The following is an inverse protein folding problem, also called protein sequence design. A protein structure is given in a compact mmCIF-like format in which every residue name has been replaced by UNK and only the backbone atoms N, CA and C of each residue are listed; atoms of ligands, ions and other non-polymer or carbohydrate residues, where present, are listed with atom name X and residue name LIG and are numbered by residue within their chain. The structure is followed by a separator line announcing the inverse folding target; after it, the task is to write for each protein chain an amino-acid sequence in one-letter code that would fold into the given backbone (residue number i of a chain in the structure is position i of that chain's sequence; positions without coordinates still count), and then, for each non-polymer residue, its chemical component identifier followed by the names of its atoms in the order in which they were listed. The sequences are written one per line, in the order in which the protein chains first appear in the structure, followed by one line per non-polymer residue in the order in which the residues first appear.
data_IF_282613340329
#
_entry.id   IF_282613340329
#
_cell.length_a   1.000
_cell.length_b   1.000
_cell.length_c   1.000
_cell.angle_alpha   90.00
_cell.angle_beta   90.00
_cell.angle_gamma   90.00
#
_symmetry.space_group_name_H-M   'P 1'
#
loop_
_entity.id
_entity.type
_entity.pdbx_description
1 polymer ?
#
# COMPACT_ATOMS: atom_id res chain seq x y z
N UNK A 1 56.89 43.56 71.70
CA UNK A 1 56.83 42.47 70.68
C UNK A 1 55.45 41.90 70.12
N UNK A 2 54.86 43.15 69.50
CA UNK A 2 53.50 42.97 68.96
C UNK A 2 53.26 42.27 67.85
N UNK A 3 52.98 40.98 67.62
CA UNK A 3 52.84 39.95 66.10
C UNK A 3 51.50 40.65 65.40
N UNK A 4 51.32 41.24 64.20
CA UNK A 4 49.88 41.32 63.56
C UNK A 4 49.52 40.33 62.99
N UNK A 5 48.42 39.55 63.24
CA UNK A 5 47.90 38.82 62.34
C UNK A 5 47.01 39.59 61.31
N UNK A 6 47.15 39.40 60.16
CA UNK A 6 46.55 39.84 58.82
C UNK A 6 44.89 39.02 58.81
N UNK A 7 44.27 39.40 58.42
CA UNK A 7 42.61 39.33 58.32
C UNK A 7 42.42 38.50 56.90
N UNK A 8 42.53 37.14 56.58
CA UNK A 8 41.96 36.39 55.36
C UNK A 8 41.04 36.90 55.19
N UNK A 9 39.96 38.01 54.25
CA UNK A 9 38.72 37.57 53.77
C UNK A 9 38.41 36.62 52.55
N UNK A 10 37.47 35.85 52.90
CA UNK A 10 37.30 34.72 52.24
C UNK A 10 36.30 35.33 51.26
N UNK A 11 36.23 35.49 49.85
CA UNK A 11 35.40 36.07 48.89
C UNK A 11 34.53 34.72 48.46
N UNK A 12 33.18 34.19 49.01
CA UNK A 12 32.38 33.24 48.20
C UNK A 12 31.73 33.78 46.98
N UNK A 13 32.43 33.05 46.01
CA UNK A 13 31.79 33.02 44.88
C UNK A 13 30.31 32.15 44.44
N UNK A 14 29.43 32.61 44.60
CA UNK A 14 28.21 31.68 44.11
C UNK A 14 27.87 31.60 43.56
N UNK A 15 28.34 29.86 42.25
CA UNK A 15 27.90 29.88 40.85
C UNK A 15 26.25 29.34 41.66
N UNK A 16 26.01 30.40 40.60
CA UNK A 16 24.78 29.97 40.25
C UNK A 16 24.69 29.09 39.11
N UNK A 17 24.54 27.94 39.44
CA UNK A 17 24.15 26.87 38.19
C UNK A 17 22.69 26.97 37.69
N UNK A 18 22.18 27.56 36.81
CA UNK A 18 21.46 27.84 36.24
C UNK A 18 21.24 26.16 35.83
N UNK A 19 19.98 25.26 36.72
CA UNK A 19 19.48 24.09 36.03
C UNK A 19 18.88 24.49 35.14
N UNK A 20 19.12 24.51 34.02
CA UNK A 20 18.38 23.94 32.87
C UNK A 20 17.03 22.79 32.72
N UNK A 21 16.35 22.45 33.71
CA UNK A 21 15.48 22.10 33.90
C UNK A 21 14.50 21.76 32.58
N UNK A 22 14.84 21.30 31.01
CA UNK A 22 14.06 20.84 30.17
C UNK A 22 13.08 20.55 30.57
N UNK A 23 11.83 21.37 30.95
CA UNK A 23 10.43 20.42 31.37
C UNK A 23 10.12 19.79 29.77
N UNK A 24 10.41 18.29 29.82
CA UNK A 24 9.67 17.60 28.57
C UNK A 24 8.83 18.59 28.12
N UNK A 25 8.62 19.66 27.41
CA UNK A 25 7.04 20.54 26.94
C UNK A 25 6.66 18.96 26.21
N UNK A 26 5.24 18.80 26.50
CA UNK A 26 4.29 17.90 25.93
C UNK A 26 3.89 18.55 24.69
N UNK A 27 4.95 18.55 24.02
CA UNK A 27 4.37 19.34 22.59
C UNK A 27 3.38 18.54 22.03
N UNK A 28 2.69 19.31 21.17
CA UNK A 28 1.17 19.25 20.91
C UNK A 28 1.59 17.69 19.84
N UNK A 29 0.99 16.49 20.38
CA UNK A 29 1.18 15.37 19.39
C UNK A 29 0.42 15.71 17.97
N UNK A 30 0.61 15.01 17.06
CA UNK A 30 -0.04 14.79 15.63
C UNK A 30 -0.53 13.38 15.97
N UNK A 31 -2.39 13.98 15.96
CA UNK A 31 -2.71 12.26 15.96
C UNK A 31 -2.86 11.71 14.72
N UNK A 32 -2.72 10.88 14.44
CA UNK A 32 -3.49 10.04 12.85
C UNK A 32 -4.09 8.77 13.70
N UNK A 33 -4.80 8.47 12.75
CA UNK A 33 -6.05 7.30 13.55
C UNK A 33 -5.22 5.99 11.87
N UNK A 34 -5.62 4.95 12.39
CA UNK A 34 -5.23 3.75 11.22
C UNK A 34 -6.01 2.56 11.88
N UNK A 35 -6.99 2.66 10.79
CA UNK A 35 -8.07 1.78 10.57
C UNK A 35 -6.92 0.40 9.52
N UNK A 36 -7.27 -0.85 10.00
CA UNK A 36 -6.94 -1.94 9.38
C UNK A 36 -7.28 -3.09 9.85
N UNK A 37 -7.58 -4.17 8.83
CA UNK A 37 -8.08 -5.59 8.97
C UNK A 37 -6.34 -6.27 9.63
N UNK A 38 -6.73 -6.25 10.94
CA UNK A 38 -5.96 -6.94 11.64
C UNK A 38 -6.36 -8.58 12.27
N UNK A 39 -7.63 -8.69 12.24
CA UNK A 39 -8.09 -10.07 12.37
C UNK A 39 -9.33 -10.45 10.90
N UNK A 40 -9.79 -11.14 10.69
CA UNK A 40 -10.59 -11.71 9.95
C UNK A 40 -9.84 -12.17 8.80
N UNK A 41 -10.37 -12.51 7.54
CA UNK A 41 -10.14 -12.90 6.25
C UNK A 41 -8.67 -11.71 5.29
N UNK A 42 -8.77 -10.89 5.46
CA UNK A 42 -7.50 -9.59 5.55
C UNK A 42 -6.41 -9.68 6.29
N UNK A 43 -6.91 -10.36 7.16
CA UNK A 43 -5.33 -9.81 8.91
C UNK A 43 -3.75 -10.22 8.35
N UNK A 44 -3.54 -11.41 7.34
CA UNK A 44 -2.24 -11.43 6.88
C UNK A 44 -1.90 -10.35 5.93
N UNK A 45 -3.12 -9.98 5.33
CA UNK A 45 -2.26 -8.69 4.40
C UNK A 45 -2.18 -7.27 5.21
N UNK A 46 -3.21 -7.09 6.02
CA UNK A 46 -3.36 -5.61 7.37
C UNK A 46 -1.91 -5.93 8.14
N UNK A 47 -1.78 -7.60 8.55
CA UNK A 47 -0.36 -7.09 9.77
C UNK A 47 0.72 -6.69 8.65
N UNK A 48 0.76 -7.00 7.11
CA UNK A 48 2.17 -6.40 6.59
C UNK A 48 1.80 -5.10 6.57
N UNK A 49 1.07 -4.15 6.04
CA UNK A 49 0.75 -2.86 6.29
C UNK A 49 1.17 -2.44 7.43
N UNK A 50 0.48 -2.71 8.61
CA UNK A 50 0.49 -2.14 9.95
C UNK A 50 1.89 -2.47 10.10
N UNK A 51 3.15 -3.19 9.81
CA UNK A 51 4.04 -3.24 10.25
C UNK A 51 5.04 -2.33 9.63
N UNK A 52 4.57 -1.80 8.75
CA UNK A 52 5.66 -0.67 8.30
C UNK A 52 4.67 0.95 7.89
N UNK A 53 3.92 0.49 8.53
CA UNK A 53 3.34 1.72 9.10
C UNK A 53 3.86 2.26 10.54
N UNK A 54 3.94 1.16 11.29
CA UNK A 54 4.79 1.44 12.93
C UNK A 54 5.82 1.97 12.44
N UNK A 55 6.72 1.29 11.23
CA UNK A 55 7.93 1.67 11.03
C UNK A 55 8.39 3.03 10.55
N UNK A 56 7.48 3.26 9.82
CA UNK A 56 7.39 4.96 8.85
C UNK A 56 7.09 5.83 9.80
N UNK A 57 6.33 5.68 11.00
CA UNK A 57 5.60 6.33 12.45
C UNK A 57 7.04 6.48 13.61
N UNK A 58 8.12 5.44 13.34
CA UNK A 58 9.17 5.32 14.28
C UNK A 58 10.22 5.98 13.39
N UNK A 59 10.47 5.93 12.47
CA UNK A 59 11.41 6.75 11.78
C UNK A 59 11.23 7.86 11.50
N UNK A 60 9.88 8.88 11.50
CA UNK A 60 9.70 10.09 11.72
C UNK A 60 9.84 10.66 12.70
N UNK A 61 9.10 9.58 14.05
CA UNK A 61 9.55 10.36 15.66
C UNK A 61 11.29 10.43 15.99
N UNK A 62 11.70 9.38 15.16
CA UNK A 62 12.97 9.05 15.78
C UNK A 62 13.75 10.59 15.05
N UNK A 63 13.22 11.21 13.66
CA UNK A 63 14.02 12.05 13.32
C UNK A 63 13.50 13.44 14.06
N UNK A 64 12.79 13.68 15.17
CA UNK A 64 11.69 14.68 15.95
C UNK A 64 10.44 15.33 15.27
N UNK A 65 9.87 14.38 14.87
CA UNK A 65 8.59 14.47 13.89
C UNK A 65 8.39 15.20 12.39
N UNK A 66 7.31 15.32 12.44
CA UNK A 66 6.98 16.64 11.82
C UNK A 66 6.73 18.14 12.51
N UNK A 67 7.43 18.94 11.86
CA UNK A 67 7.79 20.33 11.95
C UNK A 67 7.86 20.31 14.19
N UNK A 68 8.69 19.46 14.64
CA UNK A 68 9.42 19.74 15.96
C UNK A 68 8.24 18.37 16.87
N UNK A 69 6.76 18.03 15.81
CA UNK A 69 5.71 17.37 16.82
C UNK A 69 5.58 15.95 16.33
N UNK A 70 5.74 15.14 17.41
CA UNK A 70 5.26 13.72 16.79
C UNK A 70 4.32 12.93 16.91
N UNK A 71 3.88 11.96 16.01
CA UNK A 71 3.06 11.25 15.98
C UNK A 71 2.73 10.42 16.65
N UNK A 72 1.55 10.46 16.93
CA UNK A 72 0.60 9.87 17.80
C UNK A 72 -0.59 8.89 16.98
N UNK A 73 0.08 7.31 16.31
CA UNK A 73 -1.00 6.64 15.90
C UNK A 73 -1.76 5.92 16.77
N UNK A 74 -2.88 5.54 16.39
CA UNK A 74 -4.20 5.52 16.85
C UNK A 74 -4.59 4.49 16.37
N UNK A 75 -4.08 2.77 16.49
CA UNK A 75 -4.59 1.75 15.22
C UNK A 75 -5.68 1.29 15.99
N UNK A 76 -6.57 0.93 15.20
CA UNK A 76 -8.14 0.11 15.59
C UNK A 76 -7.64 -1.28 14.59
N UNK A 77 -9.08 -2.42 14.55
CA UNK A 77 -8.90 -3.30 13.86
C UNK A 77 -10.43 -3.56 13.67
N UNK A 78 -10.76 -3.14 11.66
CA UNK A 78 -11.77 -3.29 11.45
C UNK A 78 -12.00 -4.89 11.39
N UNK A 79 -11.47 -5.62 11.53
CA UNK A 79 -11.83 -6.86 11.51
C UNK A 79 -12.28 -7.66 10.40
N UNK A 80 -11.95 -7.04 9.01
CA UNK A 80 -12.38 -7.25 7.76
C UNK A 80 -14.03 -7.09 7.32
N UNK A 81 -14.45 -6.42 8.08
CA UNK A 81 -15.91 -5.95 8.18
C UNK A 81 -16.08 -4.38 8.35
N UNK A 82 -16.88 -4.41 7.21
CA UNK A 82 -17.18 -2.60 6.84
C UNK A 82 -17.89 -1.51 8.13
N UNK A 83 -18.36 -2.48 8.38
CA UNK A 83 -19.39 -1.77 9.93
C UNK A 83 -18.01 -1.58 11.08
N UNK A 84 -17.70 -2.48 10.89
CA UNK A 84 -16.56 -2.09 11.92
C UNK A 84 -15.33 -0.58 12.05
N UNK A 85 -15.22 -0.74 10.52
CA UNK A 85 -14.09 0.05 10.04
C UNK A 85 -15.44 1.85 10.21
N UNK A 86 -16.86 1.74 9.98
CA UNK A 86 -17.64 2.64 10.84
C UNK A 86 -17.79 3.25 12.01
N UNK A 87 -17.50 2.23 12.92
CA UNK A 87 -17.67 2.60 14.37
C UNK A 87 -16.25 2.78 14.39
N UNK A 88 -15.36 2.30 13.91
CA UNK A 88 -13.73 2.89 14.28
C UNK A 88 -13.69 4.28 13.51
N UNK A 89 -14.04 4.40 12.69
CA UNK A 89 -14.09 6.03 12.09
C UNK A 89 -14.12 7.05 12.71
N UNK A 90 -15.96 6.55 13.37
CA UNK A 90 -16.48 7.56 14.31
C UNK A 90 -15.82 8.00 15.72
N UNK A 91 -15.15 6.51 16.28
CA UNK A 91 -14.17 6.67 17.57
C UNK A 91 -12.86 7.27 17.02
N UNK A 92 -12.57 7.33 15.84
CA UNK A 92 -11.17 8.37 15.82
C UNK A 92 -11.37 10.01 15.42
N UNK A 93 -13.12 9.97 14.55
CA UNK A 93 -13.52 11.52 15.01
C UNK A 93 -13.36 11.91 15.91
N UNK A 94 -14.17 11.43 17.44
CA UNK A 94 -14.45 11.84 18.44
C UNK A 94 -12.86 12.41 19.21
N UNK A 95 -12.18 11.23 18.65
CA UNK A 95 -10.31 11.82 19.85
C UNK A 95 -9.74 12.64 18.63
N UNK A 96 -10.52 13.21 17.47
CA UNK A 96 -9.83 14.84 16.90
C UNK A 96 -8.38 14.18 16.72
N UNK A 97 -8.76 13.35 15.79
CA UNK A 97 -7.95 12.43 14.33
C UNK A 97 -7.45 13.72 13.66
N UNK A 98 -6.06 14.07 13.15
CA UNK A 98 -5.48 15.25 12.28
C UNK A 98 -5.83 13.90 10.71
N UNK A 99 -5.59 13.18 10.81
CA UNK A 99 -6.28 12.35 9.06
C UNK A 99 -6.48 11.14 9.91
N UNK A 100 -6.95 10.61 8.66
CA UNK A 100 -6.72 8.59 8.97
C UNK A 100 -6.19 8.20 7.69
N UNK A 101 -5.16 6.83 7.98
CA UNK A 101 -4.85 5.93 7.01
C UNK A 101 -5.36 4.52 7.34
N UNK A 102 -5.32 3.88 5.92
CA UNK A 102 -6.04 2.60 5.92
C UNK A 102 -7.17 2.27 5.39
N UNK A 103 -8.31 1.37 5.21
CA UNK A 103 -8.31 -0.20 5.43
C UNK A 103 -7.30 -0.25 4.06
N UNK A 104 -6.53 -1.73 4.00
CA UNK A 104 -6.04 -2.17 2.63
C UNK A 104 -7.16 -3.29 2.16
N UNK A 105 -8.36 -3.22 3.15
CA UNK A 105 -9.90 -3.82 2.15
C UNK A 105 -10.65 -3.19 1.86
N UNK A 106 -10.62 -2.76 0.70
CA UNK A 106 -11.63 -1.94 -0.41
C UNK A 106 -13.06 -1.78 0.15
N UNK A 107 -13.43 -2.95 0.42
CA UNK A 107 -15.32 -2.85 1.34
C UNK A 107 -15.31 -2.03 2.66
N UNK A 108 -13.78 -1.74 3.64
CA UNK A 108 -13.71 -0.68 4.03
C UNK A 108 -13.48 0.38 3.86
N UNK A 109 -12.48 0.25 2.89
CA UNK A 109 -12.23 1.87 1.67
C UNK A 109 -13.61 2.41 1.82
N UNK A 110 -14.44 1.93 1.25
CA UNK A 110 -15.69 2.72 0.46
C UNK A 110 -16.62 2.79 1.64
N UNK A 111 -16.75 2.30 2.87
CA UNK A 111 -17.52 2.31 4.00
C UNK A 111 -17.09 3.89 4.26
N UNK A 112 -15.73 3.92 4.74
CA UNK A 112 -15.13 4.87 5.44
C UNK A 112 -15.15 6.69 4.76
N UNK A 113 -14.96 6.17 3.56
CA UNK A 113 -14.60 7.35 2.19
C UNK A 113 -15.92 8.51 2.42
N UNK A 114 -17.28 7.78 2.46
CA UNK A 114 -18.30 8.82 2.88
C UNK A 114 -18.35 9.69 3.77
N UNK A 115 -17.95 9.04 5.04
CA UNK A 115 -17.72 9.74 6.16
C UNK A 115 -16.61 10.57 6.17
N UNK A 116 -15.42 10.32 5.98
CA UNK A 116 -13.95 11.41 5.75
C UNK A 116 -14.41 12.66 4.81
N UNK A 117 -15.06 12.00 3.82
CA UNK A 117 -15.77 13.54 3.24
C UNK A 117 -16.82 14.62 3.72
N UNK A 118 -17.43 14.03 4.19
CA UNK A 118 -18.53 14.69 5.38
C UNK A 118 -17.97 15.60 6.49
N UNK A 119 -16.78 15.02 6.89
CA UNK A 119 -16.47 15.24 7.76
C UNK A 119 -15.25 16.22 7.95
N UNK A 120 -14.29 16.36 6.69
CA UNK A 120 -13.46 17.54 5.55
C UNK A 120 -12.08 16.53 6.70
N UNK A 121 -12.36 15.32 7.08
CA UNK A 121 -11.22 14.52 7.58
C UNK A 121 -10.16 13.93 5.96
N UNK A 122 -8.92 14.03 6.31
CA UNK A 122 -8.19 13.75 5.39
C UNK A 122 -7.79 12.08 5.48
N UNK A 123 -8.56 10.98 4.55
CA UNK A 123 -8.08 9.73 4.50
C UNK A 123 -7.36 9.31 2.77
N UNK A 124 -6.11 9.06 3.77
CA UNK A 124 -5.29 8.25 3.15
C UNK A 124 -5.30 6.70 2.86
N UNK A 125 -6.14 6.10 1.87
CA UNK A 125 -6.94 4.88 1.46
C UNK A 125 -5.63 3.71 1.16
N UNK A 126 -5.68 2.67 1.91
CA UNK A 126 -4.96 1.53 1.39
C UNK A 126 -5.46 0.36 0.53
N UNK A 127 -6.36 1.24 -0.35
CA UNK A 127 -7.48 -0.15 -0.39
C UNK A 127 -7.49 0.41 -2.55
N UNK A 128 -7.39 -0.29 -3.07
CA UNK A 128 -7.32 -0.47 -4.83
C UNK A 128 -8.58 -0.38 -4.88
N UNK A 129 -9.72 0.09 -4.53
CA UNK A 129 -10.69 0.28 -5.60
C UNK A 129 -11.15 1.45 -5.75
N UNK A 130 -11.18 1.82 -7.05
CA UNK A 130 -11.48 2.75 -8.00
C UNK A 130 -13.03 3.97 -7.71
N UNK A 131 -13.99 3.41 -6.92
CA UNK A 131 -15.12 4.07 -6.58
C UNK A 131 -14.87 4.85 -5.32
N UNK A 132 -13.30 4.97 -4.73
CA UNK A 132 -12.94 5.83 -3.70
C UNK A 132 -12.41 7.22 -4.31
N UNK A 133 -12.42 6.75 -5.20
CA UNK A 133 -11.86 8.31 -6.51
C UNK A 133 -12.30 8.60 -7.60
N UNK A 134 -13.67 7.91 -8.11
CA UNK A 134 -13.91 8.04 -9.11
C UNK A 134 -15.98 7.84 -8.96
N UNK A 135 -16.29 9.10 -8.81
CA UNK A 135 -16.06 9.99 -8.84
C UNK A 135 -15.13 10.97 -7.97
N UNK A 136 -14.37 11.57 -8.29
CA UNK A 136 -13.32 12.51 -7.08
C UNK A 136 -14.30 12.80 -5.78
N UNK A 137 -13.04 11.82 -4.82
CA UNK A 137 -13.62 12.52 -3.24
C UNK A 137 -12.32 13.44 -2.77
N UNK A 138 -12.66 14.61 -2.46
CA UNK A 138 -11.80 15.39 -2.06
C UNK A 138 -11.14 15.36 -0.74
N UNK A 139 -11.44 14.78 0.10
CA UNK A 139 -10.26 13.98 1.37
C UNK A 139 -9.88 12.65 1.03
N UNK A 140 -10.32 11.99 0.11
CA UNK A 140 -10.23 10.90 0.10
C UNK A 140 -8.69 10.54 -1.31
N UNK A 141 -7.36 9.84 -1.07
CA UNK A 141 -6.36 9.88 -1.60
C UNK A 141 -6.43 8.57 -1.52
N UNK A 142 -5.94 7.84 -2.70
CA UNK A 142 -5.26 6.42 -2.85
C UNK A 142 -4.08 6.08 -2.78
N UNK A 143 -3.41 5.26 -2.00
CA UNK A 143 -1.89 4.75 -1.79
C UNK A 143 -2.05 3.73 -3.06
N UNK A 144 -1.92 2.31 -2.98
CA UNK A 144 -1.97 1.09 -3.80
C UNK A 144 -2.59 1.83 -5.38
N UNK A 145 -2.05 1.77 -6.36
CA UNK A 145 -2.42 1.60 -7.64
C UNK A 145 -3.95 1.27 -7.72
N UNK A 146 -5.02 2.05 -8.61
CA UNK A 146 -6.04 1.58 -8.90
C UNK A 146 -6.21 0.16 -9.42
N UNK A 147 -7.13 -0.71 -9.09
CA UNK A 147 -7.96 -1.97 -9.58
C UNK A 147 -7.68 -2.01 -11.15
N UNK A 148 -8.52 -0.72 -11.56
CA UNK A 148 -8.38 -0.35 -13.02
C UNK A 148 -7.30 -0.51 -14.09
N UNK A 149 -6.27 -0.01 -12.71
CA UNK A 149 -4.81 0.37 -13.38
C UNK A 149 -3.95 -0.86 -13.49
N UNK A 150 -4.24 -2.01 -12.37
CA UNK A 150 -3.79 -2.87 -12.67
C UNK A 150 -4.09 -3.96 -13.73
N UNK A 151 -5.78 -3.92 -14.08
CA UNK A 151 -6.22 -4.57 -14.99
C UNK A 151 -5.60 -3.41 -16.33
N UNK A 152 -5.38 -2.80 -16.31
CA UNK A 152 -4.89 -1.78 -17.88
C UNK A 152 -2.99 -2.35 -18.30
N UNK A 153 -2.39 -2.16 -16.84
CA UNK A 153 -1.23 -2.89 -17.09
C UNK A 153 -1.42 -4.40 -17.24
N UNK A 154 -2.12 -5.34 -17.13
CA UNK A 154 -1.96 -6.89 -17.52
C UNK A 154 -2.63 -6.58 -18.87
N UNK A 155 -3.40 -6.07 -19.21
CA UNK A 155 -3.99 -6.02 -20.79
C UNK A 155 -3.09 -5.10 -21.60
N UNK A 156 -1.83 -4.24 -21.51
CA UNK A 156 -0.96 -3.99 -21.60
C UNK A 156 0.07 -4.76 -22.15
N UNK A 157 0.46 -6.15 -21.05
CA UNK A 157 1.32 -7.09 -21.02
C UNK A 157 0.84 -7.50 -22.24
N UNK A 158 -0.59 -8.70 -21.92
CA UNK A 158 -1.07 -9.11 -23.22
C UNK A 158 -1.02 -8.45 -24.67
N UNK A 159 -1.20 -7.17 -25.06
CA UNK A 159 -1.13 -6.74 -26.46
C UNK A 159 0.37 -7.34 -26.60
N UNK A 160 1.02 -6.74 -25.88
CA UNK A 160 2.47 -6.80 -26.42
C UNK A 160 3.17 -8.77 -26.52
N UNK A 161 2.28 -9.44 -26.06
CA UNK A 161 2.95 -10.75 -25.76
C UNK A 161 1.72 -11.61 -26.78
N UNK A 162 0.85 -10.95 -27.25
CA UNK A 162 -0.44 -11.37 -28.75
C UNK A 162 -1.22 -12.32 -27.58
N UNK A 163 -1.37 -12.32 -26.65
CA UNK A 163 -2.32 -12.95 -25.71
C UNK A 163 -3.65 -12.17 -25.91
N UNK A 164 -4.68 -12.43 -27.07
CA UNK A 164 -5.41 -12.15 -27.53
C UNK A 164 -7.02 -12.14 -27.29
N UNK A 165 -7.19 -13.48 -26.14
CA UNK A 165 -8.35 -14.28 -25.70
C UNK A 165 -7.86 -14.72 -24.25
N UNK A 166 -8.69 -14.00 -23.67
CA UNK A 166 -8.33 -14.39 -21.80
C UNK A 166 -9.93 -14.80 -21.40
N UNK A 167 -9.75 -15.60 -20.21
CA UNK A 167 -10.44 -16.22 -18.81
C UNK A 167 -9.91 -15.16 -18.02
N UNK A 168 -10.97 -15.27 -17.49
CA UNK A 168 -11.27 -14.27 -16.13
C UNK A 168 -11.94 -14.70 -14.57
N UNK A 169 -11.30 -15.01 -14.03
CA UNK A 169 -11.91 -15.89 -12.67
C UNK A 169 -11.89 -14.85 -11.85
N UNK A 170 -12.66 -14.44 -10.70
CA UNK A 170 -12.62 -13.39 -9.88
C UNK A 170 -13.52 -13.49 -8.81
N UNK A 171 -13.62 -13.39 -7.31
CA UNK A 171 -14.21 -12.62 -5.88
C UNK A 171 -15.26 -11.78 -6.34
N UNK A 172 -16.26 -12.77 -6.24
CA UNK A 172 -18.19 -11.67 -6.15
C UNK A 172 -18.30 -10.67 -4.66
N UNK A 173 -17.71 -11.25 -3.92
CA UNK A 173 -17.65 -10.13 -2.51
C UNK A 173 -16.73 -9.47 -2.57
N UNK A 174 -15.82 -9.28 -3.20
CA UNK A 174 -14.08 -8.51 -3.13
C UNK A 174 -14.68 -7.34 -3.81
N UNK A 175 -14.81 -6.03 -3.35
CA UNK A 175 -14.95 -4.64 -4.33
C UNK A 175 -13.49 -4.10 -4.89
N UNK A 176 -12.28 -4.83 -4.76
CA UNK A 176 -11.12 -4.81 -5.25
C UNK A 176 -11.68 -5.58 -6.88
N UNK A 177 -11.76 -6.89 -6.69
CA UNK A 177 -11.53 -8.00 -7.62
C UNK A 177 -13.02 -8.12 -8.59
N UNK A 178 -14.17 -6.83 -8.04
CA UNK A 178 -15.24 -6.44 -9.16
C UNK A 178 -14.34 -5.29 -9.53
N UNK A 179 -13.97 -4.24 -8.96
CA UNK A 179 -13.42 -3.22 -9.86
C UNK A 179 -12.17 -3.54 -11.17
N UNK A 180 -11.54 -4.67 -10.71
CA UNK A 180 -10.96 -5.04 -11.84
C UNK A 180 -11.24 -5.67 -12.86
N UNK A 181 -12.25 -6.44 -12.12
CA UNK A 181 -12.94 -7.37 -14.17
C UNK A 181 -13.90 -5.88 -14.70
N UNK A 182 -14.04 -4.99 -14.01
CA UNK A 182 -14.57 -3.88 -14.92
C UNK A 182 -13.99 -3.30 -15.50
N UNK A 183 -12.97 -3.35 -14.87
CA UNK A 183 -11.38 -2.17 -15.55
C UNK A 183 -11.18 -3.10 -16.20
N UNK A 184 -11.13 -4.46 -16.40
CA UNK A 184 -10.43 -5.53 -17.44
C UNK A 184 -11.73 -5.51 -18.91
N UNK A 185 -12.50 -5.55 -18.42
CA UNK A 185 -14.00 -5.34 -19.47
C UNK A 185 -13.79 -4.38 -19.90
N UNK A 186 -14.01 -3.60 -19.44
CA UNK A 186 -14.35 -2.12 -20.03
C UNK A 186 -13.26 -1.68 -21.49
N UNK A 187 -11.80 -2.27 -20.89
CA UNK A 187 -10.58 -1.63 -22.01
C UNK A 187 -10.50 -2.87 -22.76
N UNK A 188 -10.62 -4.00 -22.82
CA UNK A 188 -9.56 -5.33 -23.10
C UNK A 188 -9.50 -5.26 -24.72
N UNK A 189 -10.92 -4.60 -24.92
CA UNK A 189 -10.60 -4.34 -26.71
C UNK A 189 -9.97 -3.41 -27.18
N UNK A 190 -9.67 -2.58 -26.38
CA UNK A 190 -8.68 -1.17 -27.06
C UNK A 190 -7.38 -1.80 -26.80
N UNK A 191 -7.21 -2.77 -26.21
CA UNK A 191 -5.87 -3.72 -26.35
C UNK A 191 -5.79 -4.68 -27.30
N UNK A 192 -6.75 -5.29 -28.35
CA UNK A 192 -6.93 -6.13 -28.75
C UNK A 192 -6.92 -7.24 -27.85
N UNK A 193 -7.57 -7.13 -26.95
CA UNK A 193 -7.64 -8.42 -26.11
C UNK A 193 -9.33 -8.51 -26.15
N UNK A 194 -10.17 -9.81 -25.81
CA UNK A 194 -11.38 -10.46 -25.74
C UNK A 194 -11.22 -11.48 -24.91
N UNK A 195 -12.66 -10.94 -24.00
CA UNK A 195 -12.80 -11.52 -22.54
C UNK A 195 -13.76 -13.19 -23.13
N UNK A 196 -13.03 -14.16 -23.30
CA UNK A 196 -13.87 -15.15 -23.83
C UNK A 196 -14.65 -15.77 -23.03
N UNK A 197 -14.37 -15.65 -21.37
CA UNK A 197 -15.19 -16.24 -20.16
C UNK A 197 -14.70 -15.47 -18.95
N UNK A 198 -15.86 -15.83 -18.14
CA UNK A 198 -16.04 -14.63 -16.92
C UNK A 198 -16.71 -15.92 -15.90
N UNK A 199 -16.00 -16.03 -14.71
CA UNK A 199 -16.10 -16.91 -13.91
C UNK A 199 -16.25 -16.78 -12.04
N UNK A 200 -17.17 -16.30 -11.61
CA UNK A 200 -17.72 -15.52 -10.61
C UNK A 200 -17.22 -16.71 -9.46
N UNK A 201 -16.96 -16.14 -8.38
CA UNK A 201 -16.79 -16.94 -7.09
C UNK A 201 -16.52 -16.53 -5.64
N UNK A 202 -16.92 -16.85 -4.96
CA UNK A 202 -17.23 -16.43 -3.20
C UNK A 202 -16.22 -16.61 -2.88
N UNK A 203 -15.51 -15.39 -1.77
CA UNK A 203 -14.10 -15.41 -1.15
C UNK A 203 -14.17 -16.50 -0.31
N UNK A 204 -15.03 -17.61 0.05
CA UNK A 204 -15.33 -18.90 0.65
C UNK A 204 -14.86 -20.05 -0.16
N UNK A 205 -14.72 -19.42 -1.56
CA UNK A 205 -14.93 -20.93 -2.24
C UNK A 205 -13.79 -21.80 -1.92
N UNK A 206 -13.93 -22.84 -1.71
CA UNK A 206 -12.78 -23.79 -1.40
C UNK A 206 -12.53 -25.29 -2.67
N UNK A 207 -13.00 -25.04 -4.03
CA UNK A 207 -12.74 -25.72 -4.89
C UNK A 207 -13.33 -25.12 -6.22
N UNK A 208 -11.95 -24.65 -6.98
CA UNK A 208 -12.21 -24.18 -8.12
C UNK A 208 -11.80 -25.10 -9.36
N UNK A 209 -12.46 -26.74 -9.30
CA UNK A 209 -12.46 -27.43 -10.05
C UNK A 209 -13.31 -27.09 -11.60
N UNK A 210 -14.88 -26.55 -11.39
CA UNK A 210 -15.67 -26.32 -12.10
C UNK A 210 -15.36 -24.98 -12.91
N UNK A 211 -14.11 -23.81 -12.70
CA UNK A 211 -13.87 -22.91 -13.15
C UNK A 211 -13.06 -23.59 -14.29
N UNK A 212 -12.44 -24.52 -13.68
CA UNK A 212 -10.92 -24.96 -14.72
C UNK A 212 -11.72 -25.39 -15.75
N UNK A 213 -12.68 -26.20 -15.16
CA UNK A 213 -13.53 -27.05 -16.75
C UNK A 213 -13.87 -26.40 -17.50
N UNK A 214 -14.54 -24.94 -16.95
CA UNK A 214 -15.54 -24.10 -18.18
C UNK A 214 -14.24 -23.17 -18.60
N UNK A 215 -12.94 -23.19 -18.37
CA UNK A 215 -11.83 -22.11 -18.84
C UNK A 215 -11.29 -23.04 -19.87
N UNK A 216 -11.17 -24.27 -19.87
CA UNK A 216 -10.55 -25.72 -20.63
C UNK A 216 -11.11 -25.32 -22.48
N UNK A 217 -12.88 -25.23 -22.50
CA UNK A 217 -13.34 -25.20 -23.68
C UNK A 217 -13.39 -23.83 -24.23
N UNK A 218 -12.89 -22.95 -23.23
CA UNK A 218 -13.16 -21.53 -23.54
C UNK A 218 -12.31 -20.80 -25.14
N UNK A 219 -11.42 -21.59 -24.80
CA UNK A 219 -10.36 -21.38 -26.14
C UNK A 219 -9.39 -19.99 -25.75
N UNK A 220 -9.66 -19.74 -24.11
CA UNK A 220 -8.51 -18.52 -23.70
C UNK A 220 -7.33 -19.32 -23.94
N UNK A 221 -6.40 -18.56 -24.05
CA UNK A 221 -5.25 -18.13 -24.25
C UNK A 221 -4.01 -17.92 -22.71
N UNK A 222 -5.10 -17.38 -21.55
CA UNK A 222 -4.69 -17.09 -20.56
C UNK A 222 -5.59 -16.99 -19.78
N UNK A 223 -5.34 -17.38 -18.01
CA UNK A 223 -6.67 -17.76 -16.87
C UNK A 223 -5.56 -16.06 -16.30
N UNK A 224 -6.50 -15.38 -16.08
CA UNK A 224 -6.23 -14.17 -15.34
C UNK A 224 -7.20 -14.36 -13.74
N UNK A 225 -7.27 -13.87 -12.79
CA UNK A 225 -7.68 -13.98 -11.25
C UNK A 225 -7.46 -12.85 -10.78
N UNK A 226 -9.22 -12.61 -10.21
CA UNK A 226 -8.93 -11.36 -9.45
C UNK A 226 -9.14 -11.83 -7.71
N UNK A 227 -8.49 -12.06 -6.96
CA UNK A 227 -8.95 -12.58 -5.79
C UNK A 227 -7.76 -11.36 -4.76
N UNK A 228 -8.15 -12.17 -3.76
CA UNK A 228 -7.28 -11.77 -2.59
C UNK A 228 -7.18 -12.85 -0.86
N UNK A 229 -6.20 -12.66 -0.65
CA UNK A 229 -6.44 -14.39 0.81
C UNK A 229 -6.21 -15.25 0.19
N UNK A 230 -6.92 -15.65 0.87
CA UNK A 230 -7.16 -17.53 1.01
C UNK A 230 -8.14 -17.97 -0.41
N UNK A 231 -8.60 -17.66 -1.39
CA UNK A 231 -9.22 -17.78 -2.59
C UNK A 231 -7.94 -17.91 -3.50
N UNK A 232 -7.62 -17.07 -3.41
CA UNK A 232 -6.32 -16.87 -4.69
C UNK A 232 -4.94 -17.81 -4.18
N UNK A 233 -4.81 -18.07 -2.56
CA UNK A 233 -4.33 -19.51 -2.32
C UNK A 233 -4.63 -20.69 -2.62
N UNK A 234 -5.78 -21.11 -2.57
CA UNK A 234 -6.01 -21.89 -2.76
C UNK A 234 -6.52 -22.17 -4.10
N UNK A 235 -7.02 -21.38 -5.50
CA UNK A 235 -7.08 -21.74 -6.87
C UNK A 235 -5.63 -21.97 -7.11
N UNK A 236 -4.37 -21.22 -7.06
CA UNK A 236 -3.26 -21.38 -7.30
C UNK A 236 -2.84 -22.94 -6.84
N UNK A 237 -2.87 -23.60 -5.69
CA UNK A 237 -2.72 -24.81 -5.78
C UNK A 237 -3.09 -25.73 -5.70
N UNK A 238 -4.55 -25.22 -6.80
CA UNK A 238 -5.30 -26.39 -7.53
C UNK A 238 -5.28 -26.44 -8.84
N UNK A 239 -4.15 -25.26 -9.02
CA UNK A 239 -4.01 -25.39 -10.85
C UNK A 239 -3.39 -26.42 -11.58
N UNK A 240 -2.15 -26.37 -10.78
CA UNK A 240 -1.39 -27.54 -11.48
C UNK A 240 -2.08 -28.71 -11.73
N UNK A 241 -3.08 -29.15 -10.99
CA UNK A 241 -3.67 -30.47 -11.25
C UNK A 241 -4.43 -30.61 -12.34
N UNK A 242 -5.17 -28.84 -12.65
CA UNK A 242 -6.56 -28.59 -13.15
C UNK A 242 -6.34 -29.39 -15.01
N UNK A 243 -5.45 -29.43 -15.36
CA UNK A 243 -4.73 -30.50 -16.27
C UNK A 243 -5.02 -28.61 -17.40
N UNK A 244 -4.86 -27.49 -17.03
CA UNK A 244 -4.71 -26.06 -17.67
C UNK A 244 -3.33 -26.30 -18.10
N UNK A 245 -2.86 -25.84 -19.49
CA UNK A 245 -1.74 -25.51 -19.83
C UNK A 245 -1.77 -24.15 -20.07
N UNK A 246 -2.45 -23.14 -19.71
CA UNK A 246 -2.58 -21.75 -19.59
C UNK A 246 -1.16 -21.07 -19.04
N UNK A 247 -0.94 -19.80 -19.36
CA UNK A 247 -0.19 -18.80 -18.31
C UNK A 247 -1.82 -18.46 -17.49
N UNK A 248 -1.50 -18.63 -16.05
CA UNK A 248 -1.82 -18.02 -15.08
C UNK A 248 -1.18 -16.60 -14.52
N UNK A 249 -2.27 -15.95 -14.61
CA UNK A 249 -1.93 -14.28 -14.20
C UNK A 249 -2.66 -14.09 -12.81
N UNK A 250 -1.90 -13.54 -11.69
CA UNK A 250 -2.53 -13.10 -10.58
C UNK A 250 -2.21 -11.68 -10.28
N UNK A 251 -3.00 -11.06 -9.55
CA UNK A 251 -2.55 -9.98 -9.35
C UNK A 251 -1.40 -9.15 -7.49
N UNK A 252 -1.37 -7.74 -7.58
CA UNK A 252 -0.74 -7.48 -6.60
C UNK A 252 -0.86 -7.84 -5.65
N UNK A 253 -2.27 -8.69 -4.98
CA UNK A 253 -2.74 -8.63 -3.78
C UNK A 253 -1.61 -10.54 -3.38
N UNK A 254 -1.47 -10.87 -3.94
CA UNK A 254 -0.19 -12.23 -4.31
C UNK A 254 1.07 -11.52 -4.27
N UNK A 255 1.22 -11.05 -4.73
CA UNK A 255 3.28 -10.04 -4.67
C UNK A 255 4.05 -10.75 -3.18
N UNK A 256 3.31 -11.55 -2.52
CA UNK A 256 4.21 -11.86 -0.68
C UNK A 256 4.60 -12.90 -0.69
N UNK A 257 5.53 -13.39 0.67
CA UNK A 257 5.63 -14.43 0.87
C UNK A 257 4.16 -15.18 1.81
N UNK A 258 3.02 -14.70 1.97
CA UNK A 258 1.66 -15.26 2.48
C UNK A 258 1.50 -15.85 1.56
N UNK A 259 1.77 -15.73 0.04
CA UNK A 259 0.74 -16.43 -0.89
C UNK A 259 1.96 -17.58 -1.45
N UNK A 260 3.09 -17.13 -1.57
CA UNK A 260 4.70 -17.81 -2.13
C UNK A 260 4.54 -19.04 -1.54
N UNK A 261 4.59 -18.71 -0.35
CA UNK A 261 5.03 -20.04 0.91
C UNK A 261 4.17 -20.85 0.57
N UNK A 262 2.46 -20.69 1.03
CA UNK A 262 1.85 -21.89 1.43
C UNK A 262 1.07 -22.43 -0.08
N UNK A 263 1.30 -21.39 -1.05
CA UNK A 263 1.33 -22.70 -2.60
C UNK A 263 2.42 -22.75 -3.22
N UNK A 264 3.87 -23.02 -2.46
CA UNK A 264 5.33 -23.77 -3.04
C UNK A 264 5.18 -23.55 -4.12
N UNK A 265 5.49 -25.26 -4.12
CA UNK A 265 5.78 -25.69 -6.02
C UNK A 265 5.02 -24.84 -7.44
N UNK A 266 3.56 -25.24 -6.50
CA UNK A 266 2.01 -24.85 -7.70
C UNK A 266 2.52 -23.26 -8.20
N UNK A 267 3.23 -22.75 -7.40
CA UNK A 267 3.44 -20.80 -7.67
C UNK A 267 4.54 -20.93 -9.13
N UNK A 268 5.31 -21.96 -9.12
CA UNK A 268 6.35 -21.69 -10.29
C UNK A 268 6.06 -21.23 -11.65
N UNK A 269 6.10 -20.82 -12.24
CA UNK A 269 6.06 -19.66 -13.30
C UNK A 269 5.10 -19.15 -13.56
N UNK A 270 3.91 -19.05 -12.35
CA UNK A 270 2.85 -18.42 -12.21
C UNK A 270 3.32 -16.52 -12.59
N UNK A 271 2.54 -15.67 -12.84
CA UNK A 271 2.37 -14.34 -13.49
C UNK A 271 1.92 -13.60 -12.12
N UNK A 272 2.65 -12.65 -11.37
CA UNK A 272 1.91 -11.70 -10.61
C UNK A 272 2.12 -10.50 -10.49
N UNK A 273 1.45 -9.74 -10.58
CA UNK A 273 1.27 -8.24 -10.35
C UNK A 273 2.02 -7.42 -9.05
N UNK A 274 2.50 -6.52 -9.44
CA UNK A 274 3.21 -5.94 -7.99
C UNK A 274 3.75 -4.36 -8.13
N UNK A 275 3.22 -3.40 -6.90
CA UNK A 275 4.27 -2.09 -7.27
C UNK A 275 5.77 -2.59 -7.11
N UNK A 276 6.37 -1.66 -8.24
CA UNK A 276 7.73 -1.52 -8.45
C UNK A 276 8.55 -2.07 -7.10
N UNK A 277 8.53 -1.78 -5.98
CA UNK A 277 9.18 -1.79 -5.10
C UNK A 277 9.17 -3.06 -4.42
N UNK A 278 8.42 -4.13 -5.02
CA UNK A 278 8.29 -5.54 -4.29
C UNK A 278 9.56 -6.08 -4.91
N UNK A 279 9.86 -5.61 -6.02
CA UNK A 279 10.82 -5.65 -6.78
C UNK A 279 12.20 -5.19 -6.42
N UNK A 280 12.11 -4.28 -6.07
CA UNK A 280 13.49 -3.21 -5.69
C UNK A 280 15.02 -3.63 -5.75
N UNK A 281 15.04 -4.78 -5.29
CA UNK A 281 16.64 -4.70 -5.95
C UNK A 281 16.67 -5.10 -7.15
N UNK A 282 15.98 -4.87 -8.23
CA UNK A 282 16.41 -5.15 -9.58
C UNK A 282 16.70 -3.72 -10.23
N UNK A 283 15.96 -2.78 -8.71
CA UNK A 283 15.93 -1.38 -9.56
C UNK A 283 17.56 -0.84 -9.89
N UNK A 284 17.19 -0.03 -11.07
CA UNK A 284 18.56 1.12 -11.06
C UNK A 284 18.82 1.85 -10.21
N UNK A 285 20.05 2.61 -9.58
CA UNK A 285 20.21 3.35 -8.72
C UNK A 285 19.66 4.41 -9.34
N UNK A 286 19.74 5.68 -8.25
CA UNK A 286 18.54 6.94 -8.43
C UNK A 286 17.09 6.54 -7.05
N UNK A 287 16.57 7.57 -6.97
CA UNK A 287 15.43 8.08 -6.46
C UNK A 287 14.69 7.45 -5.76
N UNK A 288 13.62 6.51 -7.30
CA UNK A 288 13.18 5.46 -6.42
C UNK A 288 13.91 4.27 -6.02
N UNK A 289 14.72 3.70 -6.11
CA UNK A 289 15.60 2.98 -5.62
C UNK A 289 15.78 2.92 -3.88
N UNK A 290 16.31 4.35 -3.79
CA UNK A 290 17.12 4.69 -2.47
C UNK A 290 15.60 4.62 -1.64
N UNK A 291 14.83 5.28 -2.19
CA UNK A 291 13.56 5.08 -0.89
C UNK A 291 12.97 3.76 -1.15
N UNK A 292 12.83 2.75 -1.91
CA UNK A 292 12.66 1.27 -2.17
C UNK A 292 13.74 0.67 -0.77
N UNK A 293 15.00 1.51 -0.88
CA UNK A 293 16.04 0.75 -0.04
C UNK A 293 15.89 1.73 1.66
N UNK A 294 15.34 2.72 1.69
CA UNK A 294 15.25 3.32 3.22
C UNK A 294 13.75 2.34 4.25
N UNK A 295 12.87 1.62 3.43
CA UNK A 295 12.13 0.83 4.07
C UNK A 295 12.40 -0.38 4.22
N UNK A 296 12.95 -0.95 2.77
CA UNK A 296 13.28 -2.48 2.79
C UNK A 296 14.20 -3.17 3.76
N UNK A 297 15.31 -2.03 3.74
CA UNK A 297 16.52 -2.36 4.50
C UNK A 297 16.28 -2.50 5.94
N UNK A 298 15.41 -1.87 6.85
CA UNK A 298 14.96 -1.68 8.27
C UNK A 298 14.25 -2.67 7.86
N UNK A 299 13.00 -2.89 7.25
CA UNK A 299 12.17 -4.11 7.12
C UNK A 299 12.66 -5.22 7.41
N UNK A 300 13.73 -5.97 6.30
CA UNK A 300 14.48 -6.88 6.42
C UNK A 300 15.30 -7.03 7.77
N UNK A 301 16.06 -6.12 8.47
CA UNK A 301 16.50 -6.14 9.64
C UNK A 301 15.66 -6.51 10.70
N UNK A 302 14.44 -6.00 11.04
CA UNK A 302 13.35 -6.50 11.77
C UNK A 302 12.75 -7.54 11.66
N UNK A 303 12.85 -7.86 10.61
CA UNK A 303 11.45 -9.02 10.12
C UNK A 303 11.83 -9.97 9.34
N UNK A 304 13.09 -10.21 9.11
CA UNK A 304 13.78 -11.20 7.86
C UNK A 304 13.49 -11.59 7.14
N UNK A 305 12.22 -10.61 6.03
CA UNK A 305 12.36 -10.58 4.62
C UNK A 305 12.07 -9.41 3.63
N UNK A 306 12.00 -9.79 2.56
CA UNK A 306 11.73 -8.83 1.51
C UNK A 306 10.03 -8.31 1.44
N UNK A 307 9.69 -7.06 2.18
CA UNK A 307 8.67 -6.46 2.08
C UNK A 307 7.86 -6.86 1.19
N UNK A 308 6.46 -7.14 1.59
CA UNK A 308 5.57 -7.47 0.14
C UNK A 308 4.52 -6.09 0.31
N UNK A 309 3.80 -6.20 -0.91
CA UNK A 309 2.61 -5.13 -1.75
C UNK A 309 1.87 -4.19 -0.90
N UNK A 310 1.61 -4.84 0.62
CA UNK A 310 0.76 -4.19 1.19
C UNK A 310 1.89 -3.35 2.48
N UNK A 311 2.94 -4.05 2.81
CA UNK A 311 4.43 -3.42 3.63
C UNK A 311 4.79 -1.80 2.70
N UNK A 312 4.88 -2.26 1.11
CA UNK A 312 4.93 -0.89 0.39
C UNK A 312 3.87 0.67 0.69
N UNK A 313 2.50 -0.35 0.38
CA UNK A 313 1.28 0.80 0.45
C UNK A 313 1.52 1.37 2.02
N UNK A 314 1.74 0.92 3.20
CA UNK A 314 1.24 0.99 4.73
C UNK A 314 2.75 1.78 4.79
N UNK A 315 3.70 1.69 4.15
CA UNK A 315 5.27 2.85 4.16
C UNK A 315 4.72 3.91 3.70
N UNK A 316 4.14 4.09 2.06
CA UNK A 316 3.96 5.08 1.57
C UNK A 316 2.99 5.48 1.77
N UNK A 317 1.92 5.10 2.59
CA UNK A 317 1.29 5.80 2.60
C UNK A 317 1.42 7.38 4.31
N UNK A 318 2.39 6.76 5.15
CA UNK A 318 2.62 7.63 5.95
C UNK A 318 3.53 8.70 5.71
N UNK A 319 4.64 7.95 4.89
CA UNK A 319 5.49 9.15 4.20
C UNK A 319 4.77 10.60 3.02
N UNK A 320 3.65 10.14 2.34
CA UNK A 320 2.58 10.66 2.19
C UNK A 320 1.84 12.01 3.11
N UNK A 321 1.68 11.00 3.82
CA UNK A 321 0.48 11.85 4.51
C UNK A 321 1.49 12.93 5.28
N UNK A 322 2.57 12.65 6.21
CA UNK A 322 3.50 13.55 6.80
C UNK A 322 4.30 14.25 5.98
N UNK A 323 4.59 14.52 4.40
CA UNK A 323 4.93 15.28 3.63
C UNK A 323 4.01 16.48 3.50
N UNK A 324 2.36 16.01 3.52
CA UNK A 324 1.85 16.57 3.31
C UNK A 324 1.14 17.45 4.73
N UNK A 325 0.98 16.77 5.91
CA UNK A 325 1.09 17.71 6.90
C UNK A 325 2.66 18.69 7.24
N UNK A 326 3.49 18.60 7.01
CA UNK A 326 4.26 19.44 6.87
C UNK A 326 5.00 20.35 5.93
N UNK A 327 4.28 20.20 4.53
CA UNK A 327 3.75 21.10 3.42
C UNK A 327 3.16 22.10 4.07
N UNK A 328 2.19 21.54 4.65
CA UNK A 328 0.68 22.56 5.39
C UNK A 328 0.89 23.19 6.23
N UNK A 329 2.06 22.92 7.17
CA UNK A 329 2.55 23.69 8.17
C UNK A 329 1.71 23.26 9.19
N UNK A 330 1.54 22.49 9.28
CA UNK A 330 0.48 21.94 11.05
C UNK A 330 -1.01 20.80 10.21
N UNK A 331 -1.56 21.30 11.40
CA UNK A 331 -2.74 19.90 10.94
C UNK A 331 -4.21 20.32 10.86
N UNK A 332 -4.20 21.27 10.25
CA UNK A 332 -5.32 21.99 9.18
C UNK A 332 -5.61 20.77 8.47
N UNK A 333 -6.77 20.22 8.31
CA UNK A 333 -7.06 19.40 7.41
C UNK A 333 -7.39 20.02 5.65
N UNK A 334 -7.52 21.11 6.00
CA UNK A 334 -8.16 21.77 4.59
C UNK A 334 -6.90 21.69 3.80
N UNK A 335 -6.11 22.77 4.64
CA UNK A 335 -4.60 22.46 4.10
C UNK A 335 -3.65 21.45 3.84
N UNK A 336 -4.28 20.23 4.85
CA UNK A 336 -3.50 18.97 4.97
C UNK A 336 -4.04 18.51 3.24
N UNK A 337 -5.12 18.63 3.36
CA UNK A 337 -5.52 17.79 1.78
C UNK A 337 -5.35 19.00 0.78
N UNK A 338 -5.34 20.07 0.33
CA UNK A 338 -4.69 20.87 -0.47
C UNK A 338 -3.02 20.69 -0.59
N UNK A 339 -2.45 20.52 0.53
CA UNK A 339 -0.86 20.12 0.46
C UNK A 339 -1.16 18.70 -0.71
N UNK A 340 -1.88 17.90 -0.10
CA UNK A 340 -1.93 16.22 -1.15
C UNK A 340 -2.48 16.71 -2.38
N UNK A 341 -3.16 17.25 -2.74
CA UNK A 341 -3.59 17.41 -4.17
C UNK A 341 -2.49 17.98 -4.78
N UNK A 342 -1.38 18.73 -4.27
CA UNK A 342 -0.08 19.21 -4.69
C UNK A 342 1.06 18.81 -4.41
N UNK A 343 1.11 17.55 -4.10
CA UNK A 343 2.62 16.60 -3.51
C UNK A 343 2.61 15.59 -4.47
N UNK A 344 3.97 16.19 -5.38
CA UNK A 344 4.67 15.01 -5.88
C UNK A 344 5.53 14.41 -4.75
N UNK A 345 5.87 13.32 -5.06
CA UNK A 345 6.61 12.24 -4.00
C UNK A 345 7.02 11.30 -4.32
N UNK A 346 7.95 10.73 -4.39
CA UNK A 346 8.89 9.34 -4.43
C UNK A 346 8.55 7.97 -3.53
N UNK A 347 7.92 7.14 -3.25
CA UNK A 347 7.81 6.32 -2.00
C UNK A 347 8.44 5.03 -2.79
N UNK A 348 8.10 4.02 -1.74
CA UNK A 348 8.53 2.64 -2.07
C UNK A 348 7.62 1.66 -3.45
N UNK A 349 6.62 2.56 -3.59
CA UNK A 349 5.16 2.21 -4.21
C UNK A 349 5.66 2.67 -5.47
N UNK A 350 6.45 3.70 -5.64
CA UNK A 350 6.62 4.41 -6.77
C UNK A 350 6.23 6.25 -6.81
N UNK A 351 6.54 7.03 -7.71
CA UNK A 351 6.17 8.09 -7.97
C UNK A 351 4.78 8.54 -7.87
N UNK A 352 4.37 9.39 -6.52
CA UNK A 352 2.83 10.07 -6.64
C UNK A 352 3.18 11.15 -6.71
N UNK A 353 1.95 11.72 -7.77
CA UNK A 353 1.67 12.89 -8.51
C UNK A 353 -0.12 13.52 -8.17
N UNK A 354 -0.73 13.78 -7.13
CA UNK A 354 -1.91 13.68 -6.79
C UNK A 354 -2.60 15.30 -7.59
N UNK A 355 -3.31 15.45 -7.72
CA UNK A 355 -4.41 16.36 -8.54
C UNK A 355 -5.49 16.24 -7.74
N UNK A 356 -6.17 17.89 -7.98
CA UNK A 356 -7.86 18.37 -8.01
C UNK A 356 -8.41 17.45 -8.71
N UNK A 357 -8.18 16.63 -9.95
CA UNK A 357 -8.61 15.92 -10.47
C UNK A 357 -7.84 14.26 -10.87
N UNK A 358 -7.30 13.92 -9.85
CA UNK A 358 -6.80 12.68 -9.66
C UNK A 358 -5.94 12.43 -8.27
N UNK A 359 -6.74 11.30 -7.40
CA UNK A 359 -6.45 11.11 -5.93
C UNK A 359 -6.17 9.82 -6.02
N UNK A 360 -5.32 9.30 -7.00
CA UNK A 360 -4.76 7.85 -7.22
C UNK A 360 -3.40 7.92 -7.82
N UNK A 361 -2.72 8.89 -7.79
CA UNK A 361 -1.44 9.50 -8.01
C UNK A 361 0.05 8.52 -8.46
N UNK A 362 -0.92 6.96 -8.91
CA UNK A 362 0.03 6.14 -9.67
C UNK A 362 -0.66 6.24 -10.83
N UNK A 363 0.30 5.22 -11.98
CA UNK A 363 -0.03 5.19 -13.19
C UNK A 363 0.14 3.61 -13.52
N UNK A 364 -0.50 3.15 -14.45
CA UNK A 364 -0.50 1.48 -14.90
C UNK A 364 1.55 1.40 -15.42
N UNK A 365 2.38 2.63 -15.31
CA UNK A 365 3.95 2.20 -15.24
C UNK A 365 4.26 1.88 -14.25
N UNK A 366 3.77 2.04 -12.76
CA UNK A 366 4.46 1.82 -11.65
C UNK A 366 4.00 0.11 -10.84
N UNK A 367 3.62 -0.65 -12.56
CA UNK A 367 2.75 -1.06 -12.07
C UNK A 367 3.82 -2.28 -12.81
N UNK A 368 4.54 -3.47 -11.71
CA UNK A 368 5.71 -4.81 -12.58
C UNK A 368 4.73 -5.90 -12.83
N UNK A 369 4.87 -6.74 -13.91
CA UNK A 369 4.44 -7.85 -14.16
C UNK A 369 5.65 -8.87 -13.86
N UNK A 370 5.38 -9.64 -12.82
CA UNK A 370 6.76 -10.63 -12.20
C UNK A 370 6.64 -12.18 -12.20
N UNK A 371 7.36 -12.99 -12.62
CA UNK A 371 7.04 -14.38 -13.00
C UNK A 371 7.64 -15.12 -11.35
N UNK A 372 7.09 -15.74 -10.88
CA UNK A 372 7.42 -17.07 -10.19
C UNK A 372 8.59 -17.87 -10.52
N UNK A 373 10.14 -17.43 -10.03
CA UNK A 373 11.22 -18.43 -10.18
C UNK A 373 11.67 -18.41 -9.32
N UNK A 374 12.03 -19.81 -8.56
CA UNK A 374 12.69 -20.09 -7.38
C UNK A 374 11.82 -20.15 -6.82
N UNK A 375 10.99 -20.22 -6.30
CA UNK A 375 10.30 -19.12 -5.20
C UNK A 375 10.07 -18.06 -4.67
N UNK A 376 10.64 -17.07 -6.22
CA UNK A 376 10.64 -15.96 -5.91
C UNK A 376 9.83 -14.81 -7.11
N UNK A 377 9.56 -13.18 -6.74
CA UNK A 377 9.28 -12.77 -7.99
C UNK A 377 10.21 -12.29 -8.51
N UNK A 378 10.34 -12.82 -9.95
CA UNK A 378 10.99 -12.13 -10.77
C UNK A 378 10.63 -11.00 -12.08
N UNK A 379 10.62 -9.52 -11.89
CA UNK A 379 10.31 -8.90 -12.99
C UNK A 379 11.27 -9.04 -14.38
N UNK A 380 9.33 -9.49 -14.94
CA UNK A 380 9.72 -10.45 -16.68
C UNK A 380 10.37 -9.21 -17.42
N UNK A 381 10.95 -9.63 -18.79
CA UNK A 381 11.79 -9.12 -18.89
C UNK A 381 11.27 -7.36 -20.10
N UNK A 382 9.94 -7.43 -19.84
CA UNK A 382 8.73 -6.11 -20.27
C UNK A 382 9.08 -5.51 -19.08
N UNK A 383 8.57 -5.98 -18.17
CA UNK A 383 8.24 -4.99 -16.98
C UNK A 383 9.95 -4.28 -16.42
N UNK A 384 10.78 -4.97 -16.78
CA UNK A 384 12.38 -4.90 -16.00
C UNK A 384 12.47 -3.61 -17.27
N UNK A 385 12.67 -3.39 -18.34
CA UNK A 385 12.27 -2.52 -19.13
C UNK A 385 11.61 -1.08 -18.53
N UNK A 386 10.54 -0.98 -18.45
CA UNK A 386 9.90 -0.26 -17.86
C UNK A 386 10.04 0.13 -16.58
N UNK A 387 10.53 -0.79 -15.86
CA UNK A 387 11.20 0.19 -13.96
C UNK A 387 12.44 0.50 -14.67
N UNK A 388 13.47 0.53 -15.58
CA UNK A 388 14.53 1.31 -16.09
C UNK A 388 14.06 2.40 -16.64
N UNK A 389 13.24 2.68 -17.45
CA UNK A 389 12.63 3.80 -18.24
C UNK A 389 11.83 4.88 -17.19
N UNK A 390 10.79 3.75 -16.10
CA UNK A 390 10.40 4.80 -14.98
C UNK A 390 11.68 5.15 -13.58
N UNK A 391 12.67 4.10 -13.25
CA UNK A 391 13.67 5.08 -12.73
C UNK A 391 14.63 6.24 -12.89
N UNK A 392 14.45 6.05 -14.57
CA UNK A 392 15.29 7.34 -15.09
C UNK A 392 14.45 8.56 -15.17
N UNK A 393 13.23 8.46 -15.78
CA UNK A 393 12.34 9.60 -15.13
C UNK A 393 11.96 10.32 -13.87
N UNK A 394 12.21 9.56 -13.20
CA UNK A 394 12.53 10.06 -11.42
C UNK A 394 13.78 10.92 -11.40
N UNK A 395 14.83 9.98 -11.63
CA UNK A 395 16.48 10.96 -11.78
C UNK A 395 16.81 10.55 -10.45
#
# INVERSE_FOLDING_TARGET
MRKILPALTAAALLTATAACGGSADGGATIKIGFIESLSGNYAPLGGEAKKTVDLAVEQINAQGGIGGKRIELITLDDKTLPDQGVLHYNKLRSRKVTAIIGSTFSNVGLAVEPLAERDRIPYVSLAPADKQVDPIRKYTFVVPALSSQYAEAMLQYFQVHKITKVAMAYDTKSAYALAGRDGMTKRAAAYGVSIVKQEPFETTAGDFSPIFAHVRGSGAQALAVWASGAPGVTLAKQYPTSGLKLPLFMTGSQSSKLWLQPVGAAAEGVYVQSAVGVVGDTLPGGRLKNAVTEMSGPFRQKYGYQPPQFAMDGYSGVKLLAAAVQKAGGTDRDKIRDALESLTLVTPTGRYSYSATDHSGLKPTDISMNRVKDGALVPTPWSAARLTAAAEAIG
#
